data_IF_187579396563
#
_entry.id   IF_187579396563
#
_cell.length_a   1.000
_cell.length_b   1.000
_cell.length_c   1.000
_cell.angle_alpha   90.00
_cell.angle_beta   90.00
_cell.angle_gamma   90.00
#
_symmetry.space_group_name_H-M   'P 1'
#
loop_
_entity.id
_entity.type
_entity.pdbx_description
1 polymer ?
#
# COMPACT_ATOMS: atom_id res chain seq x y z
N UNK A 1 5.81 -6.86 -9.61
CA UNK A 1 4.55 -7.01 -8.76
C UNK A 1 3.44 -7.65 -9.07
N UNK A 2 2.84 -6.94 -9.67
CA UNK A 2 0.77 -7.34 -10.27
C UNK A 2 1.32 -8.64 -11.37
N UNK A 3 2.11 -8.77 -11.81
CA UNK A 3 2.13 -10.12 -12.55
C UNK A 3 3.31 -11.58 -11.64
N UNK A 4 3.52 -11.30 -11.01
CA UNK A 4 4.85 -11.95 -10.20
C UNK A 4 4.41 -11.83 -8.79
N UNK A 5 4.76 -11.23 -8.29
CA UNK A 5 4.76 -11.40 -6.44
C UNK A 5 3.50 -11.42 -5.95
N UNK A 6 2.85 -10.65 -6.49
CA UNK A 6 1.23 -10.59 -6.05
C UNK A 6 0.71 -11.97 -6.56
N UNK A 7 0.31 -12.40 -7.83
CA UNK A 7 -0.29 -13.56 -7.74
C UNK A 7 0.57 -14.84 -6.93
N UNK A 8 1.40 -15.01 -6.91
CA UNK A 8 2.71 -15.81 -6.04
C UNK A 8 2.03 -15.97 -4.85
N UNK A 9 2.18 -15.01 -4.06
CA UNK A 9 1.90 -14.65 -2.80
C UNK A 9 0.35 -14.92 -1.93
N UNK A 10 -0.10 -14.44 -3.25
CA UNK A 10 -1.96 -14.93 -3.13
C UNK A 10 -1.86 -16.10 -3.28
N UNK A 11 -2.14 -17.17 -4.40
CA UNK A 11 -2.09 -18.75 -4.48
C UNK A 11 -1.39 -19.51 -3.24
N UNK A 12 -0.25 -19.12 -2.75
CA UNK A 12 0.28 -19.71 -1.91
C UNK A 12 -0.75 -20.03 -1.05
N UNK A 13 -1.45 -19.62 -0.24
CA UNK A 13 -2.73 -19.28 0.63
C UNK A 13 -3.61 -20.53 0.62
N UNK A 14 -3.92 -20.93 -1.08
CA UNK A 14 -4.49 -22.38 -1.28
C UNK A 14 -3.80 -23.47 -0.72
N UNK A 15 -2.40 -23.43 -0.19
CA UNK A 15 -1.83 -24.33 0.55
C UNK A 15 -0.91 -24.33 1.48
N UNK A 16 -1.22 -22.86 1.58
CA UNK A 16 0.00 -22.88 2.89
C UNK A 16 -0.75 -21.25 3.98
N UNK A 17 -1.70 -21.80 5.03
CA UNK A 17 -2.40 -20.92 5.44
C UNK A 17 -1.81 -20.44 6.92
N UNK A 18 -0.31 -20.70 7.30
CA UNK A 18 0.21 -20.09 8.10
C UNK A 18 0.49 -18.72 8.60
N UNK A 19 0.31 -18.17 9.62
CA UNK A 19 0.52 -16.78 9.46
C UNK A 19 1.42 -15.68 8.59
N UNK A 20 2.77 -16.34 8.83
CA UNK A 20 3.59 -16.01 7.99
C UNK A 20 3.41 -16.24 6.21
N UNK A 21 2.12 -16.98 6.01
CA UNK A 21 2.46 -16.55 4.67
C UNK A 21 0.80 -15.91 4.56
N UNK A 22 0.07 -15.61 5.69
CA UNK A 22 -1.03 -14.54 5.33
C UNK A 22 -0.21 -12.94 5.26
N UNK A 23 0.94 -12.92 6.08
CA UNK A 23 1.76 -11.46 6.26
C UNK A 23 1.73 -11.82 4.76
N UNK A 24 3.13 -12.33 4.47
CA UNK A 24 3.48 -11.90 3.12
C UNK A 24 2.11 -11.99 1.67
N UNK A 25 1.61 -12.34 2.23
CA UNK A 25 -0.22 -12.09 0.87
C UNK A 25 -0.62 -10.34 1.29
N UNK A 26 -0.46 -10.33 2.92
CA UNK A 26 -1.42 -9.02 2.96
C UNK A 26 -0.45 -7.67 2.94
N UNK A 27 1.04 -8.00 3.07
CA UNK A 27 1.88 -7.15 2.70
C UNK A 27 1.93 -6.99 1.24
N UNK A 28 2.68 -7.76 0.49
CA UNK A 28 1.78 -8.05 -0.87
C UNK A 28 0.85 -6.73 -1.49
N UNK A 29 -0.38 -6.96 -0.82
CA UNK A 29 -1.75 -7.33 -1.40
C UNK A 29 -1.76 -5.45 -1.22
N UNK A 30 -2.08 -5.49 0.28
CA UNK A 30 -2.68 -4.26 1.29
C UNK A 30 -1.74 -3.27 0.90
N UNK A 31 -0.31 -3.29 1.40
CA UNK A 31 0.14 -2.65 1.92
C UNK A 31 1.82 -1.71 0.97
N UNK A 32 1.21 -2.77 -0.22
CA UNK A 32 2.34 -2.24 -1.55
C UNK A 32 1.36 -2.16 -2.74
N UNK A 33 0.61 -3.13 -3.18
CA UNK A 33 0.15 -2.73 -4.02
C UNK A 33 -1.35 -1.53 -3.95
N UNK A 34 -1.66 -1.71 -2.98
CA UNK A 34 -2.97 -0.50 -2.89
C UNK A 34 -2.19 0.24 -1.98
N UNK A 35 -1.49 -0.03 -0.94
CA UNK A 35 -0.83 1.29 -0.35
C UNK A 35 0.37 2.46 -0.49
N UNK A 36 0.87 1.66 -1.57
CA UNK A 36 2.01 2.44 -2.18
C UNK A 36 1.70 2.94 -3.65
N UNK A 37 1.78 1.51 -4.18
CA UNK A 37 1.76 2.01 -5.92
C UNK A 37 0.04 3.07 -6.54
N UNK A 38 -0.82 2.15 -5.99
CA UNK A 38 -2.27 2.55 -6.70
C UNK A 38 -2.34 3.40 -5.84
N UNK A 39 -1.67 4.45 -4.91
CA UNK A 39 -1.83 5.65 -3.95
C UNK A 39 -1.29 6.72 -5.06
N UNK A 40 0.28 6.05 -5.31
CA UNK A 40 0.87 7.04 -5.95
C UNK A 40 0.47 7.07 -7.49
N UNK A 41 -0.38 6.15 -8.26
CA UNK A 41 -1.04 6.34 -9.44
C UNK A 41 -2.41 7.22 -9.45
N UNK A 42 -2.54 6.97 -7.95
CA UNK A 42 -4.34 7.87 -8.16
C UNK A 42 -3.57 9.59 -8.07
N UNK A 43 -2.40 9.55 -7.13
CA UNK A 43 -1.48 10.64 -7.29
C UNK A 43 -1.33 11.09 -9.06
N UNK A 44 -0.66 10.26 -9.29
CA UNK A 44 -0.23 11.06 -10.88
C UNK A 44 -1.20 11.28 -11.95
N UNK A 45 -2.49 10.62 -11.65
CA UNK A 45 -3.82 11.15 -12.62
C UNK A 45 -4.06 12.12 -12.11
N UNK A 46 -4.62 12.54 -10.53
CA UNK A 46 -4.78 13.71 -10.37
C UNK A 46 -4.04 14.67 -10.94
N UNK A 47 -2.78 14.92 -10.15
CA UNK A 47 -1.74 15.27 -10.95
C UNK A 47 -2.01 16.05 -12.35
N UNK A 48 -1.81 15.26 -12.70
CA UNK A 48 -2.23 15.09 -14.78
C UNK A 48 -2.90 15.90 -15.31
N UNK A 49 -4.44 15.52 -14.30
CA UNK A 49 -5.77 16.02 -14.93
C UNK A 49 -6.15 17.03 -14.28
N UNK A 50 -5.78 17.11 -13.33
CA UNK A 50 -5.97 18.45 -12.25
C UNK A 50 -5.31 19.81 -12.90
N UNK A 51 -4.39 19.84 -12.74
CA UNK A 51 -3.07 20.70 -13.08
C UNK A 51 -3.06 21.63 -14.82
N UNK A 52 -4.13 20.88 -15.64
CA UNK A 52 -4.27 20.64 -16.46
C UNK A 52 -5.92 20.95 -16.79
N UNK A 53 -6.58 20.66 -15.89
CA UNK A 53 -7.85 21.53 -15.74
C UNK A 53 -9.02 20.24 -16.76
N UNK A 54 -8.17 19.26 -17.33
CA UNK A 54 -8.83 17.68 -17.75
C UNK A 54 -9.83 16.72 -16.92
N UNK A 55 -10.72 16.37 -17.56
CA UNK A 55 -11.04 15.04 -17.37
C UNK A 55 -11.97 14.87 -15.74
N UNK A 56 -12.67 16.04 -15.42
CA UNK A 56 -13.23 16.50 -14.41
C UNK A 56 -14.08 14.80 -13.72
N UNK A 57 -15.18 13.82 -14.56
CA UNK A 57 -15.57 13.29 -14.72
C UNK A 57 -14.80 11.97 -13.85
N UNK A 58 -13.32 11.81 -14.43
CA UNK A 58 -12.61 10.84 -14.67
C UNK A 58 -11.56 11.37 -12.94
N UNK A 59 -11.68 12.66 -12.36
CA UNK A 59 -10.42 13.01 -11.55
C UNK A 59 -12.03 12.65 -10.08
N UNK A 60 -13.29 13.04 -10.05
CA UNK A 60 -14.25 12.33 -9.32
C UNK A 60 -14.40 10.85 -9.28
N UNK A 61 -14.56 10.16 -10.55
CA UNK A 61 -14.07 8.52 -9.93
C UNK A 61 -12.90 8.45 -9.32
N UNK A 62 -11.35 8.98 -9.77
CA UNK A 62 -10.55 8.43 -9.01
C UNK A 62 -10.88 8.84 -7.32
N UNK A 63 -11.30 10.19 -7.40
CA UNK A 63 -11.33 10.03 -5.61
C UNK A 63 -12.17 9.33 -4.76
N UNK A 64 -13.71 9.11 -5.65
CA UNK A 64 -14.50 7.70 -4.81
C UNK A 64 -13.81 6.72 -4.44
N UNK A 65 -13.00 6.16 -5.77
CA UNK A 65 -11.54 4.93 -5.45
C UNK A 65 -10.68 4.95 -4.70
N UNK A 66 -10.74 6.05 -4.24
CA UNK A 66 -9.64 6.82 -3.02
C UNK A 66 -10.40 6.64 -1.90
N UNK A 67 -11.70 6.85 -1.44
CA UNK A 67 -12.19 6.75 -0.36
C UNK A 67 -12.60 5.23 -0.10
N UNK A 68 -12.62 4.48 -1.43
CA UNK A 68 -12.60 3.12 -1.03
C UNK A 68 -10.99 2.16 -0.07
N UNK A 69 -10.38 2.64 -0.64
CA UNK A 69 -8.97 1.97 -0.43
C UNK A 69 -8.30 2.27 0.63
N UNK A 70 -9.18 3.28 1.44
CA UNK A 70 -8.82 3.38 2.74
C UNK A 70 -9.37 2.57 3.71
N UNK A 71 -10.35 1.64 3.32
CA UNK A 71 -10.67 0.50 4.28
C UNK A 71 -9.91 -1.18 3.30
N UNK A 72 -9.24 -1.04 2.95
CA UNK A 72 -8.86 -2.24 2.01
C UNK A 72 -7.25 -1.83 2.97
N UNK A 73 -6.44 -0.72 3.08
CA UNK A 73 -5.50 -0.59 3.47
C UNK A 73 -5.67 -1.00 5.22
N UNK A 74 -6.54 -0.42 5.81
CA UNK A 74 -7.36 -0.41 7.18
C UNK A 74 -7.20 -2.09 7.43
N UNK A 75 -7.99 -2.91 6.32
CA UNK A 75 -8.12 -4.62 6.62
C UNK A 75 -6.46 -4.83 6.60
N UNK A 76 -5.72 -4.68 5.65
CA UNK A 76 -4.35 -5.24 5.56
C UNK A 76 -3.48 -4.90 7.18
N UNK A 77 -3.87 -3.70 7.50
CA UNK A 77 -2.56 -3.06 8.72
C UNK A 77 -3.60 -3.85 9.72
N UNK A 78 -5.08 -3.75 10.40
CA UNK A 78 -5.71 -5.09 10.83
C UNK A 78 -5.08 -6.18 10.68
N UNK A 79 -4.77 -7.08 9.60
CA UNK A 79 -4.93 -8.31 9.34
C UNK A 79 -3.32 -8.46 10.10
N UNK A 80 -2.37 -7.49 9.86
CA UNK A 80 -1.09 -7.90 9.80
C UNK A 80 -0.72 -7.77 11.41
N UNK A 81 -1.13 -6.43 12.21
CA UNK A 81 -1.34 -6.12 13.25
C UNK A 81 -1.95 -6.84 14.47
N UNK A 82 -3.08 -8.14 13.82
CA UNK A 82 -3.16 -9.18 14.59
C UNK A 82 -2.29 -10.30 14.82
N UNK A 83 -1.93 -10.52 13.66
CA UNK A 83 -0.52 -11.38 13.78
C UNK A 83 0.37 -11.35 14.57
N UNK A 84 1.16 -10.01 14.29
CA UNK A 84 2.00 -9.98 15.31
C UNK A 84 1.46 -9.73 16.62
N UNK A 85 0.58 -9.36 16.94
CA UNK A 85 0.31 -9.77 18.49
C UNK A 85 0.55 -11.47 19.04
N UNK A 86 -0.22 -12.05 18.11
CA UNK A 86 -0.67 -13.59 18.16
C UNK A 86 1.28 -14.06 18.50
N UNK A 87 2.04 -13.48 17.36
CA UNK A 87 3.28 -13.86 17.33
C UNK A 87 4.69 -12.52 16.71
N UNK A 88 5.26 -12.27 17.89
CA UNK A 88 5.61 -11.11 17.43
C UNK A 88 7.01 -11.71 16.90
N UNK A 89 7.46 -12.84 16.67
CA UNK A 89 8.95 -12.88 15.82
C UNK A 89 8.52 -13.26 14.19
N UNK A 90 7.10 -12.74 13.90
CA UNK A 90 6.46 -12.60 12.28
C UNK A 90 6.61 -11.39 12.03
N UNK A 91 7.27 -10.50 13.02
CA UNK A 91 7.45 -8.53 12.46
C UNK A 91 8.84 -9.43 11.32
N UNK A 92 9.65 -10.01 11.60
CA UNK A 92 10.69 -10.35 10.44
C UNK A 92 10.85 -10.48 8.97
N UNK A 93 9.11 -11.45 9.48
CA UNK A 93 8.49 -11.94 7.54
C UNK A 93 7.74 -10.89 7.08
N UNK A 94 7.24 -9.45 8.16
CA UNK A 94 6.92 -8.41 7.10
C UNK A 94 7.56 -7.70 7.00
N UNK A 95 8.70 -7.01 7.73
CA UNK A 95 9.42 -6.01 7.48
C UNK A 95 10.74 -6.82 6.15
N UNK A 96 10.78 -8.25 6.32
CA UNK A 96 11.31 -8.88 5.11
C UNK A 96 10.64 -8.32 3.91
N UNK A 97 9.82 -8.65 3.79
CA UNK A 97 8.43 -8.84 3.11
C UNK A 97 8.43 -7.19 1.92
N UNK A 98 8.18 -6.45 2.99
CA UNK A 98 8.53 -4.88 2.78
C UNK A 98 9.23 -4.17 2.00
N UNK A 99 10.58 -4.71 2.38
CA UNK A 99 11.86 -4.51 2.15
C UNK A 99 12.20 -4.98 1.16
N UNK A 100 11.92 -6.08 0.53
CA UNK A 100 12.07 -6.59 -0.88
C UNK A 100 11.11 -6.17 -2.05
N UNK A 101 9.93 -5.97 -1.74
CA UNK A 101 9.07 -5.32 -2.98
C UNK A 101 9.17 -3.70 -2.81
N UNK A 102 9.96 -2.87 -1.89
CA UNK A 102 9.69 -1.58 -1.85
C UNK A 102 11.03 -0.74 -3.32
N UNK A 103 12.09 -1.59 -3.92
CA UNK A 103 13.03 -1.56 -4.70
C UNK A 103 12.09 -1.88 -5.94
N UNK A 104 11.20 -3.17 -6.09
CA UNK A 104 10.22 -3.30 -7.12
C UNK A 104 9.66 -2.26 -7.55
N UNK A 105 8.63 -1.93 -6.29
CA UNK A 105 7.60 -0.75 -6.64
C UNK A 105 8.34 0.53 -6.90
N UNK A 106 9.20 1.13 -6.22
CA UNK A 106 9.88 2.45 -7.06
C UNK A 106 10.52 2.18 -8.45
N UNK A 107 11.27 1.02 -8.96
CA UNK A 107 11.20 0.85 -9.77
C UNK A 107 9.76 1.11 -11.27
N UNK A 108 8.72 0.29 -10.96
CA UNK A 108 7.47 0.77 -11.44
C UNK A 108 7.64 2.06 -11.92
N UNK A 109 7.50 3.10 -10.81
CA UNK A 109 7.55 4.46 -11.16
C UNK A 109 8.98 5.21 -12.06
N UNK A 110 10.10 4.80 -11.94
CA UNK A 110 10.72 4.93 -13.24
C UNK A 110 10.82 4.33 -14.41
N UNK A 111 10.41 2.80 -14.69
CA UNK A 111 10.13 2.68 -15.75
C UNK A 111 8.80 2.88 -16.53
N UNK A 112 8.12 3.87 -15.88
CA UNK A 112 7.16 4.58 -16.19
C UNK A 112 7.81 5.71 -16.57
N UNK A 113 8.76 6.43 -16.27
CA UNK A 113 9.20 8.12 -16.75
C UNK A 113 9.93 7.50 -18.08
N UNK A 114 10.98 6.40 -17.59
CA UNK A 114 11.91 6.16 -18.60
C UNK A 114 11.37 5.69 -20.03
N UNK A 115 9.87 5.59 -20.05
CA UNK A 115 8.85 4.93 -21.54
C UNK A 115 9.07 6.21 -22.08
N UNK A 116 9.25 7.92 -21.94
CA UNK A 116 8.73 9.03 -22.74
C UNK A 116 10.13 9.78 -22.29
N UNK A 117 10.27 10.24 -23.92
CA UNK A 117 11.49 11.08 -24.04
C UNK A 117 11.55 12.25 -22.93
N UNK A 118 10.49 12.62 -23.89
CA UNK A 118 9.61 14.25 -22.66
C UNK A 118 8.15 13.68 -21.99
N UNK A 119 8.59 13.96 -20.56
CA UNK A 119 7.65 13.34 -20.09
C UNK A 119 6.16 14.24 -20.40
N UNK A 120 5.06 13.79 -20.39
CA UNK A 120 3.67 14.41 -20.52
C UNK A 120 3.16 15.06 -19.37
N UNK A 121 2.28 15.82 -19.32
CA UNK A 121 1.49 16.95 -18.60
C UNK A 121 2.93 17.45 -17.50
N UNK A 122 3.98 17.53 -17.85
CA UNK A 122 4.90 18.42 -16.88
C UNK A 122 5.36 17.82 -15.59
N UNK A 123 4.92 15.99 -15.72
CA UNK A 123 5.47 15.49 -14.66
C UNK A 123 6.89 15.50 -14.28
N UNK A 124 6.82 15.17 -13.02
CA UNK A 124 8.44 14.80 -12.35
C UNK A 124 8.70 13.77 -11.65
N UNK A 125 9.90 13.04 -12.10
CA UNK A 125 9.75 11.43 -11.36
C UNK A 125 9.84 11.79 -10.02
N UNK A 126 10.78 12.40 -9.67
CA UNK A 126 10.96 12.69 -7.57
C UNK A 126 10.08 13.28 -7.30
N UNK A 127 8.90 13.90 -7.92
CA UNK A 127 7.23 13.78 -7.11
C UNK A 127 6.86 12.37 -6.97
N UNK A 128 7.01 11.63 -7.89
CA UNK A 128 6.22 10.36 -7.59
C UNK A 128 6.79 9.06 -6.71
N UNK A 129 8.60 9.38 -6.68
CA UNK A 129 9.00 8.41 -6.29
C UNK A 129 9.11 8.98 -4.87
N UNK A 130 8.92 10.40 -4.10
CA UNK A 130 8.72 10.51 -3.07
C UNK A 130 7.99 10.67 -2.13
N UNK A 131 6.95 10.79 -2.95
CA UNK A 131 5.34 10.15 -3.16
C UNK A 131 5.72 8.83 -2.33
N UNK A 132 5.63 7.96 -3.30
CA UNK A 132 5.60 6.38 -3.37
C UNK A 132 6.54 5.93 -1.58
N UNK A 133 7.65 6.96 -1.71
CA UNK A 133 8.79 6.06 0.13
C UNK A 133 7.47 6.48 0.69
N UNK A 134 6.99 7.99 1.07
CA UNK A 134 6.13 8.59 1.88
C UNK A 134 5.28 7.53 2.13
N UNK A 135 4.43 6.88 1.59
CA UNK A 135 3.52 6.41 1.37
C UNK A 135 3.91 4.67 2.36
N UNK A 136 5.36 4.02 1.80
CA UNK A 136 6.11 3.30 2.09
C UNK A 136 6.04 3.14 3.58
N UNK A 137 6.50 4.49 4.12
CA UNK A 137 7.15 4.79 5.10
C UNK A 137 5.95 4.70 6.31
N UNK A 138 5.00 5.34 5.87
CA UNK A 138 3.55 5.53 6.57
C UNK A 138 2.91 4.09 7.02
N UNK A 139 2.92 3.43 5.84
CA UNK A 139 2.66 1.89 6.00
C UNK A 139 4.08 1.01 7.21
N UNK A 140 4.78 1.31 6.97
CA UNK A 140 5.68 0.41 7.96
C UNK A 140 5.59 1.30 9.46
N UNK A 141 5.96 2.28 9.59
CA UNK A 141 5.46 2.91 10.74
C UNK A 141 4.05 2.82 11.49
N UNK A 142 2.61 2.58 11.13
CA UNK A 142 1.64 2.07 11.40
C UNK A 142 1.94 0.38 11.77
N UNK A 143 2.65 -0.30 10.89
CA UNK A 143 2.97 -1.88 11.83
C UNK A 143 3.96 -2.25 12.54
N UNK A 144 5.24 -0.98 12.64
CA UNK A 144 5.86 -0.84 14.02
C UNK A 144 4.99 -0.33 15.26
N UNK A 145 4.01 0.51 15.51
CA UNK A 145 3.32 0.85 16.02
C UNK A 145 1.86 -0.20 16.87
N UNK A 146 2.16 -1.30 15.99
CA UNK A 146 1.63 -2.51 15.93
C UNK A 146 2.43 -3.68 17.26
N UNK A 147 3.46 -3.44 17.04
CA UNK A 147 4.30 -4.01 17.90
C UNK A 147 4.35 -3.71 19.43
N UNK A 148 4.33 -5.13 19.73
CA UNK A 148 3.78 -4.97 21.23
C UNK A 148 1.99 -4.29 21.97
N UNK A 149 1.66 -4.06 20.89
CA UNK A 149 0.05 -3.77 21.02
C UNK A 149 -0.64 -5.08 21.30
N UNK A 150 -1.40 -5.38 22.54
CA UNK A 150 -2.43 -5.92 22.62
C UNK A 150 -3.77 -6.29 21.77
N UNK A 151 -4.05 -7.54 21.26
CA UNK A 151 -5.20 -7.27 20.61
C UNK A 151 -6.62 -6.51 20.46
N UNK A 152 -6.28 -6.47 22.54
CA UNK A 152 -7.77 -5.12 22.68
C UNK A 152 -7.16 -3.42 21.99
N UNK A 153 -5.85 -3.29 22.43
CA UNK A 153 -5.84 -2.42 21.64
C UNK A 153 -5.54 -2.03 20.21
N UNK A 154 -5.31 -2.98 19.51
CA UNK A 154 -5.49 -3.27 17.88
C UNK A 154 -7.32 -3.32 17.70
N UNK A 155 -7.41 -3.79 18.11
CA UNK A 155 -9.26 -3.69 17.80
C UNK A 155 -9.77 -2.48 18.31
N UNK A 156 -9.41 -1.64 19.15
CA UNK A 156 -10.06 -0.26 20.15
C UNK A 156 -9.47 0.81 18.78
N UNK A 157 -8.52 0.65 18.09
CA UNK A 157 -7.54 1.33 17.24
C UNK A 157 -8.44 1.32 16.04
N UNK A 158 -8.85 0.08 15.79
CA UNK A 158 -8.89 -0.03 14.32
C UNK A 158 -10.77 0.58 14.41
N UNK A 159 -11.44 0.05 15.85
CA UNK A 159 -12.79 0.57 15.70
C UNK A 159 -12.94 2.18 15.38
N UNK A 160 -12.01 2.99 16.13
CA UNK A 160 -11.59 4.15 16.26
C UNK A 160 -11.17 5.00 14.64
N UNK A 161 -10.60 4.05 14.04
CA UNK A 161 -9.98 4.40 13.13
C UNK A 161 -11.23 4.50 11.72
N UNK A 162 -12.27 3.80 12.23
CA UNK A 162 -13.39 3.06 11.32
C UNK A 162 -14.39 4.47 11.55
N UNK A 163 -14.35 4.70 13.04
CA UNK A 163 -15.37 5.81 13.03
C UNK A 163 -14.79 7.04 12.70
N UNK A 164 -13.79 7.35 12.42
CA UNK A 164 -13.15 9.26 12.17
C UNK A 164 -12.87 9.07 10.46
N UNK A 165 -13.26 8.06 9.16
CA UNK A 165 -12.98 7.75 8.32
C UNK A 165 -11.49 8.62 8.36
N UNK A 166 -10.97 7.99 9.08
CA UNK A 166 -9.52 8.59 8.92
C UNK A 166 -8.64 7.20 8.55
N UNK A 167 -8.27 6.77 7.07
CA UNK A 167 -8.01 5.20 7.08
C UNK A 167 -6.73 5.91 6.17
#
# INVERSE_FOLDING_TARGET
IVYSALPAAMQALLTDRSPAAQIRASVTYNMIVEGVLAETGYHAYLTALERNGLMPGQCQGIRLLKQDESRHIAYGIYLISRLLAEDPALWEVAEATMNELLPVALGVVADTFGRYEVMPFGLEESEFADYALSQFQKRLERLERARGATLEEIYAATDLAIEQNDV
#
